data_IF_265331491730
#
_entry.id   IF_265331491730
#
_cell.length_a   1.000
_cell.length_b   1.000
_cell.length_c   1.000
_cell.angle_alpha   90.00
_cell.angle_beta   90.00
_cell.angle_gamma   90.00
#
_symmetry.space_group_name_H-M   'P 1'
#
loop_
_entity.id
_entity.type
_entity.pdbx_description
1 polymer ?
#
# COMPACT_ATOMS: atom_id res chain seq x y z
N UNK A 1 6.87 -2.48 -17.78
CA UNK A 1 6.21 -3.16 -16.64
C UNK A 1 7.17 -2.38 -15.68
N UNK A 2 6.63 -1.55 -14.14
CA UNK A 2 7.42 -1.14 -13.09
C UNK A 2 6.84 -2.15 -12.29
N UNK A 3 7.76 -2.60 -11.26
CA UNK A 3 8.14 -3.16 -10.48
C UNK A 3 8.38 -2.56 -8.85
N UNK A 4 7.53 -2.35 -7.91
CA UNK A 4 8.10 -1.61 -6.80
C UNK A 4 7.64 -1.98 -5.74
N UNK A 5 8.79 -1.99 -4.27
CA UNK A 5 8.60 -2.53 -3.45
C UNK A 5 8.31 -1.41 -2.48
N UNK A 6 7.53 -1.94 -1.10
CA UNK A 6 6.71 -1.11 -0.10
C UNK A 6 7.63 -1.91 0.90
N UNK A 7 8.61 -0.83 1.99
CA UNK A 7 9.08 -1.31 3.11
C UNK A 7 8.26 -0.27 4.14
N UNK A 8 7.46 -1.33 5.29
CA UNK A 8 7.25 -0.60 6.54
C UNK A 8 7.86 -1.26 7.82
N UNK A 9 8.08 -0.30 8.49
CA UNK A 9 8.57 -0.51 9.91
C UNK A 9 7.71 0.16 10.92
N UNK A 10 7.19 -0.50 12.12
CA UNK A 10 6.53 0.27 13.06
C UNK A 10 6.69 -0.04 14.17
N UNK A 11 7.86 -1.32 14.33
CA UNK A 11 8.64 -1.70 15.74
C UNK A 11 9.64 -2.45 15.55
N UNK A 12 10.49 -2.76 16.10
CA UNK A 12 12.13 -3.15 15.95
C UNK A 12 12.03 -4.76 15.74
N UNK A 13 10.98 -5.04 16.33
CA UNK A 13 11.41 -6.46 16.38
C UNK A 13 9.68 -7.41 16.10
N UNK A 14 9.41 -8.38 15.97
CA UNK A 14 7.87 -9.33 15.73
C UNK A 14 7.52 -8.99 17.68
N UNK A 15 6.51 -9.16 17.70
CA UNK A 15 5.76 -8.82 18.55
C UNK A 15 4.45 -10.25 18.91
N UNK A 16 4.37 -11.09 19.97
CA UNK A 16 3.35 -11.90 20.40
C UNK A 16 2.13 -11.48 19.75
N UNK A 17 1.32 -11.81 19.11
CA UNK A 17 0.01 -11.21 18.51
C UNK A 17 -0.99 -10.61 19.70
N UNK A 18 -0.84 -10.97 20.53
CA UNK A 18 -1.48 -10.71 22.08
C UNK A 18 -1.40 -9.23 22.29
N UNK A 19 -0.48 -8.47 21.41
CA UNK A 19 0.21 -6.97 21.69
C UNK A 19 -0.85 -6.48 20.94
N UNK A 20 -1.50 -6.79 19.87
CA UNK A 20 -2.34 -6.29 18.97
C UNK A 20 -2.76 -5.02 19.38
N UNK A 21 -3.69 -5.31 20.60
CA UNK A 21 -4.42 -4.12 20.49
C UNK A 21 -3.89 -2.84 21.50
N UNK A 22 -2.84 -3.01 21.36
CA UNK A 22 -1.78 -1.84 22.25
C UNK A 22 -0.65 -1.34 21.29
N UNK A 23 -0.44 -2.07 20.61
CA UNK A 23 0.77 -1.86 19.98
C UNK A 23 0.33 -1.80 18.08
N UNK A 24 1.54 -1.01 17.28
CA UNK A 24 1.20 -0.62 16.00
C UNK A 24 1.17 -1.92 15.41
N UNK A 25 0.59 -2.20 14.61
CA UNK A 25 0.35 -3.16 13.47
C UNK A 25 1.08 -2.93 12.15
N UNK A 26 2.23 -3.23 11.72
CA UNK A 26 2.99 -2.90 10.85
C UNK A 26 2.47 -3.49 9.37
N UNK A 27 1.75 -4.90 9.52
CA UNK A 27 0.71 -5.17 8.58
C UNK A 27 -0.24 -4.78 8.32
N UNK A 28 -1.13 -4.19 9.23
CA UNK A 28 -2.04 -3.27 9.05
C UNK A 28 -1.98 -2.30 8.45
N UNK A 29 -1.09 -1.39 8.49
CA UNK A 29 -0.82 -0.18 7.69
C UNK A 29 -0.27 -0.07 6.77
N UNK A 30 0.44 -1.18 6.22
CA UNK A 30 0.74 -1.92 4.99
C UNK A 30 -0.27 -2.09 4.40
N UNK A 31 -1.43 -2.76 4.83
CA UNK A 31 -2.91 -3.08 4.02
C UNK A 31 -3.30 -2.20 3.57
N UNK A 32 -3.50 -0.82 5.15
CA UNK A 32 -4.03 0.91 4.26
C UNK A 32 -3.08 0.84 3.24
N UNK A 33 -1.53 1.39 3.10
CA UNK A 33 -1.18 2.05 1.99
C UNK A 33 -1.69 0.97 1.19
N UNK A 34 -1.89 0.15 0.57
CA UNK A 34 -2.13 -0.50 -0.75
C UNK A 34 -3.77 -0.73 -1.04
N UNK A 35 -4.26 -0.57 -0.24
CA UNK A 35 -5.50 -0.57 -0.41
C UNK A 35 -6.17 1.53 -0.43
N UNK A 36 -4.85 2.36 -0.77
CA UNK A 36 -4.93 3.37 -1.20
C UNK A 36 -4.50 3.67 -2.97
N UNK A 37 -3.83 2.84 -3.15
CA UNK A 37 -3.15 2.25 -4.48
C UNK A 37 -4.04 2.32 -5.63
N UNK A 38 -5.07 1.72 -5.44
CA UNK A 38 -6.33 1.18 -6.41
C UNK A 38 -7.67 1.04 -5.68
N UNK A 39 -8.68 1.56 -6.70
CA UNK A 39 -10.19 1.41 -6.22
C UNK A 39 -10.79 -0.30 -6.71
N UNK A 40 -11.79 -0.58 -5.84
CA UNK A 40 -12.47 -1.49 -6.10
C UNK A 40 -12.95 -1.79 -7.57
N UNK A 41 -13.17 -1.07 -8.80
CA UNK A 41 -12.85 -0.89 -10.02
C UNK A 41 -11.57 -0.98 -11.13
N UNK A 42 -10.17 -1.23 -9.92
CA UNK A 42 -9.53 -1.47 -10.79
C UNK A 42 -8.53 -0.23 -11.20
N UNK A 43 -9.08 1.31 -10.57
CA UNK A 43 -8.66 2.18 -11.33
C UNK A 43 -7.25 2.88 -10.30
N UNK A 44 -6.16 3.07 -10.85
CA UNK A 44 -5.17 3.22 -10.24
C UNK A 44 -5.48 4.84 -9.59
N UNK A 45 -5.00 4.88 -8.03
CA UNK A 45 -5.15 6.17 -7.70
C UNK A 45 -3.80 6.88 -7.39
N UNK A 46 -3.08 6.62 -8.12
CA UNK A 46 -1.91 7.42 -8.06
C UNK A 46 -1.23 8.50 -9.07
N UNK A 47 -0.96 9.98 -7.87
CA UNK A 47 -1.37 10.97 -8.88
C UNK A 47 -0.54 10.96 -10.31
N UNK A 48 -1.40 11.38 -11.34
CA UNK A 48 -0.36 11.24 -12.35
C UNK A 48 0.13 10.07 -13.09
N UNK A 49 -0.39 9.63 -12.49
CA UNK A 49 -0.52 7.88 -13.11
C UNK A 49 -0.92 7.71 -14.73
N UNK A 50 -1.99 8.15 -15.16
CA UNK A 50 -2.39 8.53 -16.27
C UNK A 50 -1.84 9.69 -17.76
N UNK A 51 -1.62 10.65 -16.79
CA UNK A 51 -1.00 12.04 -17.84
C UNK A 51 -0.19 11.80 -19.17
N UNK A 52 0.15 10.36 -19.42
CA UNK A 52 1.21 10.53 -20.57
C UNK A 52 0.32 9.45 -21.54
N UNK A 53 -1.14 8.98 -21.04
CA UNK A 53 -1.97 8.23 -21.87
C UNK A 53 -1.54 9.02 -22.91
N UNK A 54 -2.00 8.22 -24.39
CA UNK A 54 -2.25 8.61 -25.83
C UNK A 54 -2.86 7.68 -26.10
N UNK A 55 -3.89 8.20 -26.26
CA UNK A 55 -5.29 7.36 -26.93
C UNK A 55 -5.21 7.08 -28.40
N UNK A 56 -5.03 5.64 -28.74
CA UNK A 56 -4.58 5.15 -30.58
C UNK A 56 -6.40 4.97 -30.54
N UNK A 57 -6.60 5.42 -32.04
CA UNK A 57 -7.48 6.01 -32.88
C UNK A 57 -7.42 5.00 -33.88
#
# INVERSE_FOLDING_TARGET
MVYVQLGLETEERDLHSSSAPVTSNTTWELVKVLNKLVDDGGREKVPGFYNDLVQLS
#
